data_IF_828871955750
#
_entry.id   IF_828871955750
#
_cell.length_a   1.000
_cell.length_b   1.000
_cell.length_c   1.000
_cell.angle_alpha   90.00
_cell.angle_beta   90.00
_cell.angle_gamma   90.00
#
_symmetry.space_group_name_H-M   'P 1'
#
loop_
_entity.id
_entity.type
_entity.pdbx_description
1 polymer ?
#
# COMPACT_ATOMS: atom_id res chain seq x y z
N UNK A 1 35.82 12.41 11.90
CA UNK A 1 34.79 13.64 11.38
C UNK A 1 34.39 14.19 12.79
N UNK A 2 34.76 15.04 12.89
CA UNK A 2 34.13 16.18 13.69
C UNK A 2 32.57 16.48 13.84
N UNK A 3 31.94 16.05 14.82
CA UNK A 3 30.28 16.51 14.85
C UNK A 3 31.12 17.67 15.68
N UNK A 4 30.28 19.22 15.11
CA UNK A 4 30.76 20.48 15.52
C UNK A 4 29.26 20.62 16.03
N UNK A 5 28.63 20.36 17.57
CA UNK A 5 27.00 21.16 17.72
C UNK A 5 27.16 22.64 17.51
N UNK A 6 26.75 23.19 16.59
CA UNK A 6 26.27 24.71 15.93
C UNK A 6 25.09 24.60 16.32
N UNK A 7 25.12 25.57 17.92
CA UNK A 7 24.01 26.39 18.54
C UNK A 7 23.30 27.74 17.55
N UNK A 8 22.97 27.86 16.36
CA UNK A 8 22.31 29.00 16.54
C UNK A 8 21.16 29.39 16.94
N UNK A 9 21.23 30.48 17.81
CA UNK A 9 20.27 31.30 18.20
C UNK A 9 19.09 32.40 17.44
N UNK A 10 18.32 32.79 16.76
CA UNK A 10 17.67 34.06 15.99
C UNK A 10 16.57 34.23 16.75
N UNK A 11 16.21 35.77 16.90
CA UNK A 11 14.80 36.20 17.28
C UNK A 11 14.44 36.61 16.64
N UNK A 12 13.14 36.09 16.41
CA UNK A 12 11.91 36.31 15.98
C UNK A 12 11.36 36.39 14.27
N UNK A 13 10.39 35.67 14.07
CA UNK A 13 9.74 35.13 12.59
C UNK A 13 10.23 36.27 11.48
N UNK A 14 11.11 36.22 10.53
CA UNK A 14 11.05 36.65 9.40
C UNK A 14 11.12 36.01 7.53
N UNK A 15 10.59 35.59 6.91
CA UNK A 15 10.90 34.71 5.59
C UNK A 15 12.52 34.96 5.01
N UNK A 16 13.34 34.26 5.90
CA UNK A 16 14.38 34.60 4.61
C UNK A 16 14.96 33.57 3.79
N UNK A 17 14.65 33.93 2.27
CA UNK A 17 14.53 33.12 1.01
C UNK A 17 16.16 33.51 1.26
N UNK A 18 16.81 32.12 0.87
CA UNK A 18 18.00 32.34 0.06
C UNK A 18 19.40 32.51 1.07
N UNK A 19 19.94 31.85 1.84
CA UNK A 19 21.11 32.10 2.24
C UNK A 19 22.48 31.11 1.99
N UNK A 20 23.14 31.41 0.58
CA UNK A 20 24.15 30.56 0.77
C UNK A 20 25.31 30.68 1.19
N UNK A 21 25.52 29.59 2.56
CA UNK A 21 26.66 29.69 3.13
C UNK A 21 27.71 29.23 2.42
N UNK A 22 28.88 30.06 1.84
CA UNK A 22 30.22 29.49 1.57
C UNK A 22 31.07 29.67 2.40
N UNK A 23 31.46 28.10 2.93
CA UNK A 23 32.55 28.11 3.63
C UNK A 23 33.74 27.95 2.66
N UNK A 24 34.75 29.55 3.35
CA UNK A 24 35.93 29.52 2.43
C UNK A 24 36.25 28.27 3.18
N UNK A 25 36.94 27.02 2.63
CA UNK A 25 37.93 25.95 2.96
C UNK A 25 39.09 25.86 1.41
N UNK A 26 40.11 25.66 1.84
CA UNK A 26 41.23 26.29 1.06
C UNK A 26 41.67 25.41 -0.22
N UNK A 27 40.54 24.84 -0.91
CA UNK A 27 40.11 24.02 -2.21
C UNK A 27 38.88 24.42 -2.84
N UNK A 28 39.11 24.61 -4.40
CA UNK A 28 38.20 25.04 -5.03
C UNK A 28 36.83 24.45 -5.50
N UNK A 29 36.20 23.85 -4.23
CA UNK A 29 34.66 22.62 -3.74
C UNK A 29 34.25 23.98 -3.79
N UNK A 30 32.98 23.93 -4.37
CA UNK A 30 31.89 24.94 -3.57
C UNK A 30 30.81 23.66 -3.12
N UNK A 31 29.94 23.14 -1.88
CA UNK A 31 29.29 22.59 -1.09
C UNK A 31 27.83 23.07 -0.94
N UNK A 32 27.18 22.89 -1.75
CA UNK A 32 25.39 23.20 -1.66
C UNK A 32 24.59 22.72 -0.44
N UNK A 33 24.63 23.18 0.46
CA UNK A 33 23.30 22.64 1.77
C UNK A 33 22.52 23.02 1.62
N UNK A 34 21.46 22.10 1.82
CA UNK A 34 19.82 22.30 1.45
C UNK A 34 19.28 22.15 3.05
N UNK A 35 18.61 23.24 3.32
CA UNK A 35 17.77 23.45 4.82
C UNK A 35 16.63 22.98 4.23
N UNK A 36 15.68 22.51 4.76
CA UNK A 36 13.67 22.64 4.70
C UNK A 36 13.65 22.90 6.07
N UNK A 37 12.86 24.24 6.10
CA UNK A 37 12.30 24.88 7.36
C UNK A 37 11.31 23.50 7.37
N UNK A 38 11.42 23.02 8.88
CA UNK A 38 10.43 22.34 9.97
C UNK A 38 9.84 23.04 11.02
N UNK A 39 8.85 23.32 11.30
CA UNK A 39 8.59 24.03 12.83
C UNK A 39 9.10 23.13 13.99
N UNK A 40 10.20 24.18 14.42
CA UNK A 40 10.86 23.47 15.74
C UNK A 40 12.21 22.63 15.33
N UNK A 41 12.15 22.03 14.23
CA UNK A 41 13.70 21.21 14.59
C UNK A 41 14.19 21.60 12.59
N UNK A 42 15.63 21.90 12.64
CA UNK A 42 16.20 21.84 11.61
C UNK A 42 16.58 20.72 10.97
N UNK A 43 16.40 19.78 9.90
CA UNK A 43 17.45 18.20 9.82
C UNK A 43 18.13 18.54 8.37
N UNK A 44 19.21 18.42 9.10
CA UNK A 44 20.28 18.79 7.40
C UNK A 44 20.40 16.96 6.68
N UNK A 45 20.06 17.65 5.48
CA UNK A 45 20.43 16.66 4.59
C UNK A 45 21.19 16.46 3.83
N UNK A 46 22.68 15.92 3.76
CA UNK A 46 24.13 15.45 2.82
C UNK A 46 24.25 16.62 2.02
N UNK A 47 25.72 16.77 2.60
CA UNK A 47 26.50 17.60 1.41
C UNK A 47 27.07 16.72 0.19
N UNK A 48 26.38 17.08 -0.96
CA UNK A 48 27.27 17.32 -2.66
C UNK A 48 28.39 17.97 -2.67
N UNK A 49 29.13 17.78 -3.11
CA UNK A 49 30.51 18.00 -3.88
C UNK A 49 30.05 17.67 -5.25
N UNK A 50 31.01 18.06 -5.97
CA UNK A 50 30.56 18.23 -7.40
C UNK A 50 32.03 18.38 -8.30
N UNK A 51 32.93 18.05 -8.63
CA UNK A 51 34.07 18.06 -9.34
C UNK A 51 33.98 17.82 -10.30
N UNK A 52 34.64 18.72 -11.31
CA UNK A 52 34.81 18.84 -12.57
C UNK A 52 36.48 18.56 -13.57
N UNK A 53 37.04 17.46 -13.35
CA UNK A 53 38.11 18.03 -14.27
C UNK A 53 37.86 16.56 -15.76
N UNK A 54 38.29 17.44 -16.57
CA UNK A 54 38.48 17.52 -18.59
C UNK A 54 39.70 16.27 -18.21
N UNK A 55 39.94 15.63 -18.76
CA UNK A 55 41.16 15.32 -19.40
C UNK A 55 41.13 13.68 -19.95
N UNK A 56 41.10 13.62 -21.28
CA UNK A 56 41.37 12.47 -22.53
C UNK A 56 42.03 11.57 -22.11
N UNK A 57 41.53 10.46 -22.49
CA UNK A 57 41.82 9.08 -23.24
C UNK A 57 41.25 8.02 -22.94
N UNK A 58 41.33 7.34 -24.27
CA UNK A 58 40.65 5.43 -24.65
C UNK A 58 40.39 4.66 -23.51
N UNK A 59 39.10 3.93 -23.39
CA UNK A 59 39.23 2.81 -23.73
C UNK A 59 39.26 1.57 -22.42
N UNK A 60 38.30 2.23 -21.89
CA UNK A 60 38.20 0.46 -20.89
C UNK A 60 36.55 0.58 -20.45
N UNK A 61 35.60 0.09 -20.73
CA UNK A 61 33.70 0.29 -20.78
C UNK A 61 33.99 -0.65 -19.06
N UNK A 62 34.19 0.38 -17.77
CA UNK A 62 34.00 0.00 -16.72
C UNK A 62 32.28 0.26 -16.82
N UNK A 63 31.54 -0.20 -16.62
CA UNK A 63 30.24 0.12 -16.26
C UNK A 63 30.12 0.81 -15.02
N UNK A 64 30.87 2.12 -14.99
CA UNK A 64 30.03 2.89 -13.61
C UNK A 64 29.04 3.44 -13.69
N UNK A 65 27.94 3.10 -12.25
CA UNK A 65 26.65 3.78 -12.49
C UNK A 65 26.80 5.41 -11.97
N UNK A 66 26.50 6.02 -13.36
CA UNK A 66 26.48 7.35 -13.55
C UNK A 66 25.66 7.89 -12.52
N UNK A 67 25.39 9.00 -11.70
CA UNK A 67 24.51 9.30 -11.21
C UNK A 67 23.08 9.59 -12.16
N UNK A 68 22.62 8.80 -12.31
CA UNK A 68 21.51 8.86 -13.16
C UNK A 68 20.34 9.82 -13.32
N UNK A 69 20.25 10.44 -14.53
CA UNK A 69 18.80 11.49 -14.77
C UNK A 69 17.68 10.15 -14.43
N UNK A 70 16.88 10.26 -13.69
CA UNK A 70 15.22 10.39 -12.97
C UNK A 70 15.02 10.13 -14.30
N UNK A 71 14.99 8.79 -14.86
CA UNK A 71 13.84 8.09 -15.94
C UNK A 71 12.76 8.52 -15.53
N UNK A 72 12.11 9.25 -16.55
CA UNK A 72 10.16 9.80 -16.27
C UNK A 72 9.89 8.17 -17.11
N UNK A 73 9.24 7.57 -16.50
CA UNK A 73 8.90 6.20 -17.48
C UNK A 73 6.92 5.76 -17.17
N UNK A 74 6.23 5.61 -18.25
CA UNK A 74 5.12 5.03 -18.45
C UNK A 74 4.98 4.14 -17.55
N UNK A 75 4.32 3.48 -16.54
CA UNK A 75 3.62 2.28 -16.22
C UNK A 75 3.37 1.32 -17.01
N UNK A 76 3.94 0.48 -17.09
CA UNK A 76 3.81 -0.89 -17.61
C UNK A 76 2.34 -1.45 -17.71
N UNK A 77 1.34 -1.28 -18.56
CA UNK A 77 0.07 -2.54 -18.07
C UNK A 77 0.33 -3.55 -18.56
N UNK A 78 0.05 -4.61 -18.11
CA UNK A 78 -0.12 -5.86 -18.11
C UNK A 78 -1.43 -6.22 -18.00
N UNK A 79 -3.25 -6.52 -19.06
CA UNK A 79 -3.80 -7.03 -19.16
C UNK A 79 -4.49 -7.69 -20.27
N UNK A 80 -5.85 -7.67 -20.77
CA UNK A 80 -6.91 -7.74 -21.62
C UNK A 80 -6.61 -6.79 -22.76
N UNK A 81 -6.70 -6.73 -24.03
CA UNK A 81 -7.23 -5.73 -24.89
C UNK A 81 -8.57 -4.77 -24.36
N UNK A 82 -9.53 -5.88 -23.89
CA UNK A 82 -11.12 -4.95 -23.49
C UNK A 82 -10.89 -4.32 -22.21
N UNK A 83 -10.26 -4.78 -21.12
CA UNK A 83 -9.99 -4.26 -19.94
C UNK A 83 -8.82 -3.15 -19.99
N UNK A 84 -7.98 -3.09 -20.90
CA UNK A 84 -6.93 -1.90 -21.31
C UNK A 84 -7.80 -0.50 -21.50
N UNK A 85 -8.83 -1.65 -22.63
CA UNK A 85 -9.51 0.20 -23.26
C UNK A 85 -10.11 0.49 -22.02
N UNK A 86 -10.96 -0.12 -20.85
CA UNK A 86 -11.79 0.58 -19.72
C UNK A 86 -10.88 1.09 -19.40
N UNK A 87 -9.54 0.96 -18.76
CA UNK A 87 -8.31 1.47 -17.72
C UNK A 87 -7.90 3.01 -18.48
N UNK A 88 -7.80 2.75 -19.86
CA UNK A 88 -7.43 4.24 -20.58
C UNK A 88 -8.45 4.78 -20.94
N UNK A 89 -9.90 4.58 -20.60
CA UNK A 89 -11.21 5.54 -20.97
C UNK A 89 -11.18 5.99 -19.59
N UNK A 90 -11.03 5.09 -18.44
CA UNK A 90 -11.56 5.68 -17.21
C UNK A 90 -10.88 5.75 -16.11
N UNK A 91 -9.09 5.18 -16.40
CA UNK A 91 -8.24 5.84 -15.38
C UNK A 91 -6.64 6.26 -15.92
N UNK A 92 -7.44 7.02 -17.08
CA UNK A 92 -6.15 7.68 -17.57
C UNK A 92 -4.84 7.42 -17.00
N UNK A 93 -4.43 7.63 -15.76
CA UNK A 93 -3.04 7.57 -14.74
C UNK A 93 -2.53 6.82 -15.31
N UNK A 94 -3.21 5.24 -15.60
CA UNK A 94 -2.24 4.19 -16.47
C UNK A 94 -1.15 4.43 -17.17
N UNK A 95 -1.62 5.74 -18.36
CA UNK A 95 -0.98 5.74 -19.09
C UNK A 95 -0.08 6.93 -19.14
N UNK A 96 -0.39 7.63 -17.76
CA UNK A 96 0.55 9.21 -17.32
C UNK A 96 1.93 8.47 -17.05
N UNK A 97 2.85 9.63 -17.43
CA UNK A 97 4.61 9.28 -16.67
C UNK A 97 4.12 9.53 -15.46
N UNK A 98 5.12 8.44 -14.70
CA UNK A 98 5.24 8.70 -12.88
C UNK A 98 6.65 9.27 -13.23
N UNK A 99 6.76 10.37 -12.72
CA UNK A 99 7.87 11.15 -12.23
C UNK A 99 8.13 11.31 -10.78
N UNK A 100 8.89 10.61 -10.47
CA UNK A 100 8.98 10.13 -9.18
C UNK A 100 10.15 11.55 -8.56
N UNK A 101 10.11 12.07 -7.27
CA UNK A 101 11.19 12.87 -6.40
C UNK A 101 12.19 12.46 -6.70
N UNK A 102 12.75 13.60 -7.18
CA UNK A 102 14.09 13.80 -7.37
C UNK A 102 15.45 13.29 -6.64
N UNK A 103 14.74 13.88 -5.60
CA UNK A 103 15.99 14.45 -4.29
C UNK A 103 15.55 12.98 -3.09
N UNK A 104 14.84 11.90 -4.03
CA UNK A 104 14.12 11.24 -3.27
C UNK A 104 14.17 9.80 -3.93
N UNK A 105 15.53 9.70 -4.31
CA UNK A 105 15.88 8.66 -5.25
C UNK A 105 15.89 7.04 -4.35
N UNK A 106 15.03 6.39 -5.08
CA UNK A 106 15.25 4.76 -4.61
C UNK A 106 13.98 3.98 -3.74
N UNK A 107 14.01 3.52 -4.04
CA UNK A 107 12.19 2.45 -2.98
C UNK A 107 11.83 2.72 -1.50
N UNK A 108 13.39 2.78 -1.31
CA UNK A 108 13.36 2.50 0.77
C UNK A 108 13.43 3.74 0.90
N UNK A 109 14.14 5.02 0.33
CA UNK A 109 13.83 6.01 0.68
C UNK A 109 12.76 6.92 0.37
N UNK A 110 11.92 6.57 -0.64
CA UNK A 110 10.68 6.86 -0.93
C UNK A 110 9.61 6.36 0.34
N UNK A 111 9.79 5.29 0.99
CA UNK A 111 8.98 3.96 1.84
C UNK A 111 8.88 4.99 2.97
N UNK A 112 10.66 4.96 3.71
CA UNK A 112 10.72 6.00 4.72
C UNK A 112 10.76 6.92 4.73
N UNK A 113 10.65 7.94 3.59
CA UNK A 113 10.35 9.73 3.44
C UNK A 113 8.58 9.97 3.42
N UNK A 114 7.65 8.92 3.17
CA UNK A 114 6.42 8.90 3.08
C UNK A 114 5.74 8.83 4.40
N UNK A 115 6.03 7.50 4.79
CA UNK A 115 6.09 7.58 6.51
C UNK A 115 6.44 8.86 7.25
N UNK A 116 7.22 9.18 7.44
CA UNK A 116 7.30 10.64 8.43
C UNK A 116 7.22 11.75 7.67
N UNK A 117 7.07 12.32 6.31
CA UNK A 117 6.82 13.38 5.78
C UNK A 117 5.23 13.44 5.12
N UNK A 118 5.21 12.36 4.90
CA UNK A 118 3.24 12.77 3.85
C UNK A 118 2.17 12.94 5.22
N UNK A 119 1.01 13.91 4.75
CA UNK A 119 0.13 14.60 5.87
C UNK A 119 -0.90 13.76 6.30
N UNK A 120 -1.21 13.52 7.23
CA UNK A 120 -2.23 12.81 7.59
C UNK A 120 -3.71 13.82 7.37
N UNK A 121 -4.75 13.66 6.45
CA UNK A 121 -5.87 13.90 6.52
C UNK A 121 -6.72 13.98 7.84
N UNK A 122 -7.31 14.73 8.27
CA UNK A 122 -8.33 14.55 9.88
C UNK A 122 -9.27 13.49 9.02
N UNK A 123 -9.76 12.35 10.01
CA UNK A 123 -10.57 11.43 9.68
C UNK A 123 -11.22 11.43 10.89
N UNK A 124 -12.96 11.43 11.25
CA UNK A 124 -13.75 11.26 11.75
C UNK A 124 -14.12 9.51 12.04
N UNK A 125 -13.90 8.84 12.35
CA UNK A 125 -14.15 7.58 12.59
C UNK A 125 -15.50 6.74 12.97
N UNK A 126 -16.67 6.61 12.75
CA UNK A 126 -17.36 5.52 13.97
C UNK A 126 -17.03 3.96 14.04
N UNK A 127 -16.19 3.76 15.28
CA UNK A 127 -15.74 2.62 15.84
C UNK A 127 -17.08 1.62 15.35
N UNK A 128 -16.68 0.34 15.25
CA UNK A 128 -17.56 -1.31 15.33
C UNK A 128 -17.31 -2.13 15.86
N UNK A 129 -17.39 -2.84 16.51
CA UNK A 129 -16.69 -4.25 16.98
C UNK A 129 -17.24 -5.51 16.70
N UNK A 130 -17.50 -5.97 15.75
CA UNK A 130 -18.11 -7.14 15.08
C UNK A 130 -17.55 -8.53 15.82
N UNK A 131 -18.77 -9.27 16.53
CA UNK A 131 -18.36 -10.62 16.94
C UNK A 131 -17.93 -11.87 16.09
N UNK A 132 -16.67 -12.65 16.08
CA UNK A 132 -16.84 -13.66 15.38
C UNK A 132 -16.67 -15.17 16.17
N UNK A 133 -17.09 -15.86 14.82
CA UNK A 133 -17.60 -17.38 15.41
C UNK A 133 -17.06 -18.10 16.56
N UNK A 134 -15.70 -17.92 16.73
CA UNK A 134 -14.32 -18.08 17.59
C UNK A 134 -15.31 -17.50 19.16
N UNK A 135 -16.07 -16.21 19.25
CA UNK A 135 -16.06 -15.81 20.53
C UNK A 135 -15.28 -14.65 20.72
N UNK A 136 -14.33 -14.49 19.36
CA UNK A 136 -13.52 -13.03 19.46
C UNK A 136 -14.03 -11.50 18.69
N UNK A 137 -13.22 -10.88 18.49
CA UNK A 137 -13.94 -9.52 17.99
C UNK A 137 -13.01 -9.21 17.08
N UNK A 138 -13.49 -8.18 15.88
CA UNK A 138 -12.76 -7.14 15.09
C UNK A 138 -13.60 -6.30 14.98
N UNK A 139 -11.98 -4.79 15.16
CA UNK A 139 -12.86 -3.57 14.82
C UNK A 139 -12.71 -2.89 13.79
N UNK A 140 -14.20 -2.56 13.33
CA UNK A 140 -14.25 -1.78 11.89
C UNK A 140 -14.59 -0.16 12.15
N UNK A 141 -13.50 -0.22 11.79
CA UNK A 141 -13.59 2.36 11.74
C UNK A 141 -14.25 2.88 10.01
N UNK A 142 -15.81 2.97 10.74
CA UNK A 142 -16.69 3.41 9.12
C UNK A 142 -16.23 5.01 9.32
N UNK A 143 -16.45 5.32 7.85
CA UNK A 143 -16.92 6.55 7.27
C UNK A 143 -17.63 6.75 6.42
N UNK A 144 -19.30 6.94 7.12
CA UNK A 144 -20.35 6.43 6.28
C UNK A 144 -20.37 7.48 5.09
N UNK A 145 -19.99 8.93 4.89
CA UNK A 145 -20.15 9.87 4.20
C UNK A 145 -21.50 10.45 4.40
N UNK A 146 -22.53 11.02 5.23
CA UNK A 146 -23.72 10.63 5.23
C UNK A 146 -23.90 11.95 4.74
N UNK A 147 -23.35 13.03 4.46
CA UNK A 147 -23.85 14.41 3.55
C UNK A 147 -22.84 14.57 2.09
N UNK A 148 -23.08 13.46 1.72
CA UNK A 148 -22.76 13.16 0.00
C UNK A 148 -24.03 13.27 -0.46
N UNK A 149 -23.69 14.47 -1.21
CA UNK A 149 -24.53 14.72 -2.16
C UNK A 149 -25.29 14.03 -3.73
N UNK A 150 -23.62 13.08 -4.01
CA UNK A 150 -23.96 12.26 -5.28
C UNK A 150 -24.67 10.75 -4.92
N UNK A 151 -24.62 10.51 -3.43
CA UNK A 151 -25.06 9.39 -2.90
C UNK A 151 -25.47 9.55 -1.74
N UNK A 152 -27.02 10.29 -1.56
CA UNK A 152 -27.63 10.68 -0.25
C UNK A 152 -27.94 9.82 0.10
N UNK A 153 -28.42 8.77 -0.71
CA UNK A 153 -29.10 7.22 0.10
C UNK A 153 -28.27 6.37 0.62
N UNK A 154 -28.17 6.09 2.26
CA UNK A 154 -27.28 4.99 2.72
C UNK A 154 -27.69 3.97 2.15
N UNK A 155 -28.44 3.34 2.06
CA UNK A 155 -29.20 1.93 1.62
C UNK A 155 -27.80 1.65 0.32
N UNK A 156 -27.98 2.21 -0.66
CA UNK A 156 -27.36 1.64 -2.14
C UNK A 156 -25.86 2.67 -2.19
N UNK A 157 -25.25 3.48 -1.13
CA UNK A 157 -23.77 4.40 -1.19
C UNK A 157 -22.57 2.81 -1.56
N UNK A 158 -22.11 3.49 -2.46
CA UNK A 158 -20.91 2.02 -2.58
C UNK A 158 -20.07 2.77 -1.66
N UNK A 159 -19.58 1.30 -1.17
CA UNK A 159 -18.69 1.09 -0.21
C UNK A 159 -17.41 0.68 -0.78
N UNK A 160 -16.06 1.38 -0.16
CA UNK A 160 -14.50 0.86 -0.54
C UNK A 160 -14.50 0.26 1.28
N UNK A 161 -13.67 -1.17 1.09
CA UNK A 161 -13.40 -2.15 2.78
C UNK A 161 -12.12 -2.22 2.35
N UNK A 162 -11.36 -1.23 3.12
CA UNK A 162 -9.83 -1.11 3.04
C UNK A 162 -9.46 -2.21 4.08
N UNK A 163 -7.83 -3.25 3.61
CA UNK A 163 -7.74 -4.05 4.14
C UNK A 163 -5.89 -3.18 4.56
N UNK A 164 -5.66 -2.81 5.88
CA UNK A 164 -3.87 -2.03 5.71
C UNK A 164 -2.80 -3.37 5.94
N UNK A 165 -1.78 -2.83 5.89
CA UNK A 165 -0.61 -4.37 5.96
C UNK A 165 -0.71 -4.33 7.38
N UNK A 166 1.15 -5.60 7.38
CA UNK A 166 1.25 -5.98 8.65
C UNK A 166 0.49 -5.34 9.84
N UNK A 167 1.36 -4.60 10.23
CA UNK A 167 0.99 -3.52 11.14
C UNK A 167 0.48 -2.31 11.22
N UNK A 168 -0.40 -2.36 10.56
CA UNK A 168 -1.21 -0.93 10.25
C UNK A 168 -3.10 -1.02 10.31
N UNK A 169 -3.40 -0.15 10.58
CA UNK A 169 -4.95 -0.24 10.94
C UNK A 169 -5.40 1.51 10.11
N UNK A 170 -6.45 1.96 10.71
CA UNK A 170 -7.21 3.02 10.12
C UNK A 170 -6.27 4.56 10.28
N UNK A 171 -4.95 4.47 11.35
CA UNK A 171 -4.73 5.48 11.37
C UNK A 171 -3.63 5.71 10.34
N UNK A 172 -2.72 4.92 9.70
CA UNK A 172 -2.07 4.72 8.78
C UNK A 172 -2.49 5.93 7.47
N UNK A 173 -1.21 6.79 7.08
CA UNK A 173 -1.36 7.99 6.17
C UNK A 173 -1.90 7.53 4.82
N UNK A 174 -1.69 6.37 4.44
CA UNK A 174 -1.81 5.56 3.61
C UNK A 174 -3.52 5.25 3.43
N UNK A 175 -3.76 4.94 4.38
CA UNK A 175 -4.87 4.46 4.35
C UNK A 175 -6.23 6.04 4.30
N UNK A 176 -5.72 7.14 5.20
CA UNK A 176 -6.44 8.04 5.55
C UNK A 176 -6.21 9.00 4.02
N UNK A 177 -5.30 8.52 3.34
CA UNK A 177 -5.62 9.18 1.84
C UNK A 177 -6.42 8.63 0.72
N UNK A 178 -6.56 7.19 0.76
CA UNK A 178 -7.46 6.41 0.16
C UNK A 178 -8.80 6.76 0.77
N UNK A 179 -8.77 6.65 2.00
CA UNK A 179 -10.41 7.55 2.64
C UNK A 179 -10.54 8.42 1.82
N UNK A 180 -10.03 9.42 2.18
CA UNK A 180 -9.85 11.08 1.35
C UNK A 180 -10.21 11.12 -0.28
N UNK A 181 -9.73 10.40 -0.89
CA UNK A 181 -9.87 9.76 -2.14
C UNK A 181 -11.27 9.45 -2.61
N UNK A 182 -11.54 8.23 -2.01
CA UNK A 182 -13.23 7.58 -2.09
C UNK A 182 -13.96 8.32 -1.38
N UNK A 183 -13.81 9.45 -0.20
CA UNK A 183 -15.04 10.34 0.12
C UNK A 183 -15.37 11.88 -0.65
N UNK A 184 -14.15 11.74 -1.59
CA UNK A 184 -14.84 13.18 -2.65
C UNK A 184 -15.98 12.55 -3.18
N UNK A 185 -15.33 11.33 -3.98
CA UNK A 185 -16.64 10.71 -4.93
C UNK A 185 -18.10 10.50 -3.91
N UNK A 186 -18.11 10.59 -2.73
CA UNK A 186 -19.44 10.42 -2.13
C UNK A 186 -19.51 9.09 -1.94
N UNK A 187 -18.76 8.24 -1.37
CA UNK A 187 -18.15 6.87 -1.31
C UNK A 187 -18.35 6.58 0.91
N UNK A 188 -18.65 5.51 0.80
CA UNK A 188 -18.33 4.85 2.31
C UNK A 188 -17.46 4.38 1.92
N UNK A 189 -16.04 4.51 3.47
CA UNK A 189 -15.18 3.49 3.90
C UNK A 189 -15.24 2.61 4.79
N UNK A 190 -14.49 1.88 4.93
CA UNK A 190 -14.97 0.86 5.86
C UNK A 190 -13.34 0.33 6.48
N UNK A 191 -12.74 0.51 7.21
CA UNK A 191 -11.38 -0.15 7.44
C UNK A 191 -11.33 -0.98 7.99
N UNK A 192 -11.19 -2.75 7.75
CA UNK A 192 -11.11 -3.78 8.26
C UNK A 192 -9.61 -3.60 9.26
N UNK A 193 -9.39 -3.70 10.68
CA UNK A 193 -8.68 -3.81 11.39
C UNK A 193 -8.20 -5.20 11.54
N UNK A 194 -7.53 -5.67 11.43
CA UNK A 194 -7.06 -6.91 12.32
C UNK A 194 -6.88 -6.98 13.61
N UNK A 195 -7.30 -8.30 14.18
CA UNK A 195 -7.31 -8.24 15.34
C UNK A 195 -6.24 -8.10 16.40
N UNK A 196 -6.41 -7.08 17.29
CA UNK A 196 -5.80 -6.41 18.19
C UNK A 196 -5.10 -5.61 17.45
N UNK A 197 -5.09 -4.93 16.67
CA UNK A 197 -4.45 -3.73 15.90
C UNK A 197 -5.44 -2.34 15.89
N UNK A 198 -6.63 -2.64 16.41
CA UNK A 198 -8.15 -1.40 15.67
C UNK A 198 -8.39 -0.67 17.51
N UNK A 199 -7.47 -0.88 18.14
CA UNK A 199 -7.13 -0.61 19.96
C UNK A 199 -8.17 -1.25 20.90
N UNK A 200 -9.00 -2.40 20.09
CA UNK A 200 -9.67 -3.55 21.24
C UNK A 200 -8.71 -4.15 21.58
N UNK A 201 -8.83 -4.72 22.78
CA UNK A 201 -8.30 -6.09 23.32
C UNK A 201 -8.66 -7.45 22.87
N UNK A 202 -8.26 -8.27 22.57
CA UNK A 202 -7.80 -9.79 22.17
C UNK A 202 -9.05 -10.37 23.11
N UNK A 203 -9.74 -10.78 22.70
CA UNK A 203 -10.75 -11.46 23.43
C UNK A 203 -10.25 -13.30 23.49
N UNK A 204 -10.14 -14.08 21.85
CA UNK A 204 -9.04 -14.60 21.64
C UNK A 204 -8.14 -15.40 21.75
N UNK A 205 -6.96 -16.08 21.55
CA UNK A 205 -5.75 -16.01 21.47
C UNK A 205 -5.73 -15.69 19.49
N UNK A 206 -6.83 -16.25 18.82
CA UNK A 206 -6.72 -15.31 17.54
C UNK A 206 -6.34 -14.54 16.71
N UNK A 207 -5.41 -14.36 16.02
CA UNK A 207 -4.86 -13.21 15.68
C UNK A 207 -4.74 -12.65 13.88
N UNK A 208 -4.14 -12.46 12.81
CA UNK A 208 -4.58 -12.78 11.55
C UNK A 208 -2.84 -12.87 11.26
N UNK A 209 -3.13 -13.28 9.72
CA UNK A 209 -1.89 -13.48 8.98
C UNK A 209 -2.49 -13.32 7.33
N UNK A 210 -1.17 -13.76 6.45
CA UNK A 210 -1.46 -13.57 5.03
C UNK A 210 -2.61 -14.47 4.65
N UNK A 211 -2.70 -15.98 5.03
CA UNK A 211 -3.85 -16.77 4.71
C UNK A 211 -4.59 -16.98 4.97
N UNK A 212 -4.91 -16.59 6.20
CA UNK A 212 -6.06 -16.58 7.08
C UNK A 212 -6.98 -15.86 6.05
N UNK A 213 -8.04 -15.89 5.40
CA UNK A 213 -9.52 -15.27 5.20
C UNK A 213 -10.76 -15.28 5.69
N UNK A 214 -10.60 -16.00 7.24
CA UNK A 214 -12.34 -15.78 8.01
C UNK A 214 -12.46 -15.12 7.91
N UNK A 215 -11.85 -14.05 8.73
CA UNK A 215 -11.90 -12.43 9.19
C UNK A 215 -12.60 -11.65 7.94
N UNK A 216 -11.92 -11.83 6.91
CA UNK A 216 -12.29 -10.78 6.22
C UNK A 216 -13.66 -11.35 5.56
N UNK A 217 -14.05 -12.63 5.58
CA UNK A 217 -15.40 -13.16 4.54
C UNK A 217 -16.46 -12.56 5.58
N UNK A 218 -16.36 -12.65 7.39
CA UNK A 218 -17.18 -12.38 8.60
C UNK A 218 -17.49 -10.80 8.17
N UNK A 219 -16.49 -10.17 7.99
CA UNK A 219 -16.67 -8.48 7.88
C UNK A 219 -17.64 -8.55 6.20
N UNK A 220 -17.27 -9.12 5.07
CA UNK A 220 -17.49 -8.60 4.12
C UNK A 220 -19.22 -8.95 4.09
N UNK A 221 -19.41 -10.54 4.89
CA UNK A 221 -20.63 -10.66 5.20
C UNK A 221 -21.75 -9.70 5.87
N UNK A 222 -21.03 -9.04 6.67
CA UNK A 222 -21.21 -7.77 7.70
C UNK A 222 -21.68 -6.41 7.03
N UNK A 223 -20.58 -6.30 6.41
CA UNK A 223 -21.11 -4.93 5.41
C UNK A 223 -22.14 -5.13 4.54
N UNK A 224 -22.52 -6.43 3.71
CA UNK A 224 -23.25 -6.83 2.62
C UNK A 224 -24.48 -7.01 3.45
N UNK A 225 -24.62 -7.57 4.80
CA UNK A 225 -25.81 -7.63 5.70
C UNK A 225 -26.19 -6.14 5.93
N UNK A 226 -25.85 -5.29 6.46
CA UNK A 226 -25.87 -3.88 7.06
C UNK A 226 -26.44 -2.94 5.53
N UNK A 227 -26.05 -3.31 4.23
CA UNK A 227 -25.89 -3.09 3.21
C UNK A 227 -26.47 -3.61 1.43
N UNK A 228 -27.48 -4.40 1.45
CA UNK A 228 -27.46 -5.15 0.53
C UNK A 228 -27.19 -4.57 -0.71
N UNK A 229 -28.16 -3.14 -1.23
CA UNK A 229 -27.81 -3.00 -2.46
C UNK A 229 -27.07 -2.39 -2.62
N UNK A 230 -25.79 -2.08 -1.91
CA UNK A 230 -24.53 -1.18 -2.06
C UNK A 230 -23.57 -1.97 -2.50
N UNK A 231 -23.11 -1.73 -3.40
CA UNK A 231 -21.70 -2.04 -4.34
C UNK A 231 -20.26 -2.33 -3.13
N UNK A 232 -19.84 -3.32 -3.14
CA UNK A 232 -18.56 -2.75 -2.06
C UNK A 232 -17.02 -3.60 -2.90
N UNK A 233 -16.30 -2.64 -2.86
CA UNK A 233 -14.79 -3.08 -3.82
C UNK A 233 -13.97 -3.06 -2.50
N UNK A 234 -13.16 -4.31 -2.40
CA UNK A 234 -11.77 -4.19 -1.62
C UNK A 234 -11.27 -3.62 -1.95
N UNK A 235 -10.06 -3.10 -1.15
CA UNK A 235 -8.92 -2.43 -1.23
C UNK A 235 -7.84 -2.76 -0.17
N UNK A 236 -6.67 -3.21 -0.98
CA UNK A 236 -5.54 -3.88 0.03
C UNK A 236 -4.22 -3.47 -0.39
N UNK A 237 -3.53 -3.12 0.74
CA UNK A 237 -2.01 -2.27 0.86
C UNK A 237 -1.14 -3.83 1.27
N UNK A 238 -0.03 -4.35 0.76
CA UNK A 238 0.75 -5.55 1.84
C UNK A 238 0.51 -6.53 1.87
N UNK A 239 0.48 -6.59 3.10
CA UNK A 239 -0.57 -8.33 3.84
C UNK A 239 -1.69 -7.81 3.43
N UNK A 240 -2.75 -6.46 3.54
CA UNK A 240 -3.49 -6.75 3.31
C UNK A 240 -4.50 -7.01 2.28
N UNK A 241 -3.37 -6.88 0.92
CA UNK A 241 -3.90 -7.07 -0.78
C UNK A 241 -3.28 -8.51 -0.52
N UNK A 242 -2.36 -9.04 0.24
CA UNK A 242 -2.32 -10.89 0.18
C UNK A 242 -3.50 -11.06 0.70
N UNK A 243 -3.67 -10.84 1.74
CA UNK A 243 -5.04 -11.80 2.55
C UNK A 243 -6.66 -11.39 1.63
N UNK A 244 -7.01 -10.24 0.72
CA UNK A 244 -7.50 -9.99 -0.50
C UNK A 244 -7.33 -10.46 -1.80
N UNK A 245 -6.31 -10.74 -1.71
CA UNK A 245 -5.89 -11.60 -3.29
C UNK A 245 -6.37 -13.21 -3.00
N UNK A 246 -5.93 -13.70 -1.56
CA UNK A 246 -6.42 -15.30 -1.26
C UNK A 246 -7.99 -15.12 -1.01
N UNK A 247 -8.32 -14.13 -0.52
CA UNK A 247 -9.80 -14.32 -0.69
C UNK A 247 -10.80 -14.62 -1.60
N UNK A 248 -10.73 -13.36 -2.70
CA UNK A 248 -11.22 -12.95 -3.87
C UNK A 248 -10.65 -14.48 -4.50
N UNK A 249 -9.25 -15.49 -4.47
CA UNK A 249 -9.36 -16.81 -5.06
C UNK A 249 -10.12 -17.90 -4.38
N UNK A 250 -10.61 -17.80 -3.16
CA UNK A 250 -11.30 -19.01 -2.51
C UNK A 250 -12.68 -18.68 -2.66
N UNK A 251 -13.15 -17.03 -2.88
CA UNK A 251 -14.59 -17.13 -3.00
C UNK A 251 -14.46 -16.74 -4.43
N UNK A 252 -14.46 -16.59 -5.41
CA UNK A 252 -14.52 -16.36 -6.30
C UNK A 252 -15.43 -15.42 -6.74
N UNK A 253 -16.78 -15.94 -7.47
CA UNK A 253 -17.83 -14.92 -7.41
C UNK A 253 -18.67 -15.08 -6.75
N UNK A 254 -18.14 -15.66 -5.14
CA UNK A 254 -19.41 -15.30 -3.89
C UNK A 254 -18.51 -14.83 -3.28
N UNK A 255 -17.56 -13.76 -3.28
CA UNK A 255 -16.93 -12.99 -2.60
C UNK A 255 -17.88 -11.86 -2.16
N UNK A 256 -18.74 -11.40 -2.75
CA UNK A 256 -19.67 -10.29 -2.59
C UNK A 256 -18.83 -8.97 -2.84
N UNK A 257 -17.79 -9.37 -3.24
CA UNK A 257 -16.88 -7.69 -3.59
C UNK A 257 -17.00 -7.60 -5.58
N UNK A 258 -17.55 -6.23 -6.02
CA UNK A 258 -17.71 -6.17 -7.19
C UNK A 258 -15.88 -5.74 -8.27
N UNK A 259 -15.52 -5.35 -7.11
CA UNK A 259 -13.86 -5.42 -7.84
C UNK A 259 -13.10 -5.33 -6.69
N UNK A 260 -11.61 -5.81 -7.03
CA UNK A 260 -10.72 -5.37 -6.01
C UNK A 260 -9.45 -4.54 -6.59
N UNK A 261 -8.53 -3.99 -5.55
CA UNK A 261 -7.95 -3.57 -5.65
C UNK A 261 -6.38 -3.57 -4.72
N UNK A 262 -5.48 -4.28 -5.48
CA UNK A 262 -4.32 -4.39 -4.78
C UNK A 262 -2.89 -3.69 -4.41
N UNK A 263 -2.30 -2.64 -3.82
CA UNK A 263 -1.08 -2.75 -4.15
C UNK A 263 0.31 -2.65 -3.38
N UNK A 264 1.27 -2.96 -4.18
CA UNK A 264 2.52 -3.20 -3.36
C UNK A 264 2.21 -4.73 -2.79
N UNK A 265 1.96 -5.51 -3.25
CA UNK A 265 1.79 -7.33 -2.58
C UNK A 265 2.75 -7.79 -2.86
N UNK A 266 3.50 -8.41 -1.78
CA UNK A 266 3.70 -10.04 -2.00
C UNK A 266 3.21 -10.95 -2.48
N UNK A 267 3.51 -11.56 -4.13
CA UNK A 267 2.98 -12.54 -4.43
C UNK A 267 3.57 -13.77 -3.62
N UNK A 268 5.35 -13.31 -3.78
CA UNK A 268 5.78 -15.05 -3.08
C UNK A 268 6.27 -14.40 -1.74
N UNK A 269 5.55 -14.94 -0.64
CA UNK A 269 6.10 -14.24 0.64
C UNK A 269 7.32 -14.87 1.32
N UNK A 270 7.50 -16.32 0.76
CA UNK A 270 8.96 -16.38 0.90
C UNK A 270 10.05 -15.52 0.51
N UNK A 271 10.23 -15.76 -0.89
CA UNK A 271 11.01 -14.86 -1.51
C UNK A 271 10.69 -12.78 -0.86
N UNK A 272 9.95 -12.92 -0.23
CA UNK A 272 9.75 -11.34 0.74
C UNK A 272 10.43 -11.36 1.44
N UNK A 273 10.27 -12.85 2.30
CA UNK A 273 11.31 -12.94 3.98
C UNK A 273 12.34 -12.82 3.62
N UNK A 274 12.94 -13.15 2.47
CA UNK A 274 14.62 -13.58 2.16
C UNK A 274 14.79 -12.13 1.96
N UNK A 275 13.90 -11.26 1.35
CA UNK A 275 14.87 -10.09 1.06
C UNK A 275 14.76 -9.08 1.99
N UNK A 276 13.64 -9.52 2.49
CA UNK A 276 13.77 -8.72 4.02
C UNK A 276 14.95 -9.03 5.13
N UNK A 277 15.97 -9.99 5.32
CA UNK A 277 17.23 -10.50 5.44
C UNK A 277 17.97 -9.56 4.99
N UNK A 278 18.26 -9.31 3.98
CA UNK A 278 18.94 -8.38 3.35
C UNK A 278 19.65 -7.42 4.25
N UNK A 279 20.95 -7.09 4.49
CA UNK A 279 21.28 -6.41 5.39
C UNK A 279 20.92 -4.76 5.64
N UNK A 280 20.45 -4.05 4.08
CA UNK A 280 19.89 -2.82 4.46
C UNK A 280 18.83 -3.12 4.72
N UNK A 281 17.57 -3.89 4.34
CA UNK A 281 16.03 -4.29 4.07
C UNK A 281 16.22 -4.69 5.75
N UNK A 282 16.91 -5.30 5.98
CA UNK A 282 16.70 -5.99 7.73
C UNK A 282 16.67 -4.83 8.85
N UNK A 283 17.70 -3.66 8.40
CA UNK A 283 18.39 -2.81 9.14
C UNK A 283 16.99 -1.42 9.02
N UNK A 284 16.69 -1.41 7.95
CA UNK A 284 15.36 -0.25 7.71
C UNK A 284 14.00 -0.72 7.69
N UNK A 285 13.80 -2.08 7.33
CA UNK A 285 12.29 -2.40 7.74
C UNK A 285 11.69 -3.44 8.73
N UNK A 286 12.71 -4.80 8.20
CA UNK A 286 12.47 -5.84 9.20
C UNK A 286 12.86 -5.57 10.63
N UNK A 287 13.60 -5.37 11.06
CA UNK A 287 13.97 -4.31 12.79
C UNK A 287 12.72 -3.97 12.80
N UNK A 288 12.53 -3.14 12.45
CA UNK A 288 10.88 -1.92 13.05
C UNK A 288 9.72 -2.98 13.37
N UNK A 289 8.88 -3.59 11.82
CA UNK A 289 8.10 -4.13 11.69
C UNK A 289 8.09 -5.44 12.68
N UNK A 290 9.50 -6.37 13.10
CA UNK A 290 9.83 -7.29 14.02
C UNK A 290 9.57 -6.60 15.29
N UNK A 291 9.87 -5.38 15.83
CA UNK A 291 9.54 -4.86 17.03
C UNK A 291 8.48 -4.50 16.98
N UNK A 292 7.51 -3.80 15.86
CA UNK A 292 5.85 -3.49 15.96
C UNK A 292 5.09 -4.85 16.54
N UNK A 293 5.25 -6.03 15.96
CA UNK A 293 4.96 -7.42 16.10
C UNK A 293 5.04 -7.77 17.35
N UNK A 294 6.42 -7.61 18.17
CA UNK A 294 6.38 -7.46 19.72
C UNK A 294 5.87 -6.33 20.33
N UNK A 295 5.54 -5.21 20.25
CA UNK A 295 4.35 -4.89 20.93
C UNK A 295 3.24 -4.89 20.30
N UNK A 296 2.68 -5.32 19.52
CA UNK A 296 1.25 -5.99 19.59
C UNK A 296 1.01 -7.20 20.17
N UNK A 297 1.88 -8.53 20.23
CA UNK A 297 2.15 -9.63 21.07
C UNK A 297 2.43 -9.03 22.62
N UNK A 298 3.37 -8.07 23.13
CA UNK A 298 3.30 -7.73 24.84
C UNK A 298 1.78 -7.07 24.72
N UNK A 299 1.24 -6.38 24.17
CA UNK A 299 0.21 -5.87 24.27
C UNK A 299 -1.36 -7.02 25.12
N UNK A 300 -0.97 -7.67 24.17
CA UNK A 300 -2.25 -8.40 24.23
C UNK A 300 -1.69 -10.22 25.25
N UNK A 301 -0.72 -9.56 25.75
CA UNK A 301 0.23 -11.33 26.63
C UNK A 301 -0.79 -11.93 27.20
N UNK A 302 -1.70 -11.47 28.14
CA UNK A 302 -2.40 -11.98 29.27
C UNK A 302 -2.98 -13.46 28.28
N UNK A 303 -3.86 -12.90 27.40
CA UNK A 303 -4.08 -14.40 26.37
C UNK A 303 -3.47 -14.48 25.45
N UNK A 304 -2.31 -14.18 25.23
CA UNK A 304 -1.45 -15.23 23.84
C UNK A 304 -0.62 -15.99 24.51
N UNK A 305 -0.48 -15.58 25.86
CA UNK A 305 0.77 -16.54 26.63
C UNK A 305 0.10 -17.94 26.99
N UNK A 306 -1.01 -18.21 26.84
CA UNK A 306 -1.66 -18.87 27.23
C UNK A 306 -1.46 -20.42 26.23
N UNK A 307 -1.23 -19.79 24.99
CA UNK A 307 -1.14 -20.67 24.12
C UNK A 307 0.41 -20.74 23.14
N UNK A 308 1.20 -19.60 23.43
CA UNK A 308 2.48 -19.88 22.93
C UNK A 308 3.52 -19.32 24.50
N UNK A 309 4.95 -19.75 24.04
CA UNK A 309 5.93 -18.81 24.51
C UNK A 309 5.75 -17.47 24.36
N UNK A 310 4.84 -16.40 24.92
CA UNK A 310 5.49 -15.03 24.22
C UNK A 310 7.24 -14.68 24.39
N UNK A 311 7.46 -15.26 26.11
CA UNK A 311 9.16 -15.05 25.85
C UNK A 311 9.99 -15.28 25.12
N UNK A 312 9.71 -16.56 24.20
CA UNK A 312 10.58 -17.00 22.93
C UNK A 312 10.18 -16.16 22.10
N UNK A 313 9.20 -16.05 21.81
CA UNK A 313 8.38 -15.46 20.37
C UNK A 313 9.13 -13.71 20.55
N UNK A 314 9.40 -13.46 21.47
CA UNK A 314 9.44 -11.87 21.52
C UNK A 314 11.68 -11.70 21.37
N UNK A 315 11.99 -12.98 21.14
CA UNK A 315 13.45 -12.99 21.14
C UNK A 315 13.50 -12.99 19.19
N UNK A 316 12.37 -12.75 18.35
CA UNK A 316 12.41 -13.17 17.56
C UNK A 316 13.71 -11.79 17.17
N UNK A 317 14.13 -11.80 15.67
CA UNK A 317 15.26 -11.30 15.02
C UNK A 317 14.63 -10.27 13.75
N UNK A 318 13.70 -11.56 13.21
CA UNK A 318 13.29 -10.87 11.79
C UNK A 318 11.81 -11.21 11.65
N UNK A 319 11.11 -11.14 10.62
CA UNK A 319 9.56 -11.43 10.50
C UNK A 319 9.73 -12.79 10.73
N UNK A 320 10.61 -13.83 9.76
CA UNK A 320 10.25 -14.61 9.80
C UNK A 320 10.65 -15.96 11.12
N UNK A 321 11.51 -14.97 11.86
CA UNK A 321 11.51 -15.93 13.00
C UNK A 321 10.29 -15.61 13.67
N UNK A 322 9.90 -14.32 13.63
CA UNK A 322 8.74 -14.06 14.47
C UNK A 322 7.63 -14.81 14.03
N UNK A 323 7.38 -15.39 12.45
CA UNK A 323 6.60 -16.05 11.97
C UNK A 323 6.25 -17.74 12.17
N UNK A 324 7.92 -18.18 12.25
CA UNK A 324 8.27 -19.37 12.92
C UNK A 324 7.51 -19.66 14.50
N UNK A 325 7.30 -18.33 15.17
CA UNK A 325 7.62 -18.76 16.44
C UNK A 325 6.39 -18.60 17.47
N UNK A 326 5.42 -17.75 16.21
CA UNK A 326 4.33 -17.21 16.49
C UNK A 326 2.94 -17.57 15.11
N UNK A 327 3.30 -16.73 14.16
CA UNK A 327 2.43 -17.26 13.31
C UNK A 327 1.74 -18.80 12.95
N UNK A 328 3.19 -19.47 12.54
CA UNK A 328 2.95 -20.99 11.96
C UNK A 328 2.57 -21.45 13.06
N UNK A 329 2.60 -21.58 14.50
CA UNK A 329 2.39 -22.39 15.79
C UNK A 329 0.38 -21.97 16.09
N UNK A 330 0.46 -20.65 15.72
CA UNK A 330 -1.48 -20.07 15.80
C UNK A 330 -2.17 -20.58 15.06
N UNK A 331 -1.86 -20.46 13.57
CA UNK A 331 -2.33 -21.57 12.86
C UNK A 331 -2.69 -22.50 12.13
N UNK A 332 -1.51 -23.06 13.29
CA UNK A 332 -1.38 -24.57 12.82
C UNK A 332 -0.51 -24.89 11.79
N UNK A 333 0.46 -24.06 11.33
CA UNK A 333 1.36 -25.02 10.69
C UNK A 333 2.46 -25.76 10.75
N UNK A 334 2.83 -26.75 10.36
CA UNK A 334 3.72 -27.92 10.85
C UNK A 334 5.18 -27.03 10.47
N UNK A 335 5.26 -25.89 9.60
CA UNK A 335 6.27 -24.84 9.33
C UNK A 335 6.30 -23.56 8.97
N UNK A 336 7.10 -22.39 9.42
CA UNK A 336 7.39 -21.57 8.95
C UNK A 336 6.88 -21.28 7.28
N UNK A 337 7.54 -22.58 6.41
CA UNK A 337 7.90 -22.66 5.07
C UNK A 337 6.26 -22.97 4.65
N UNK A 338 5.50 -23.64 5.03
CA UNK A 338 4.42 -24.65 5.20
C UNK A 338 3.30 -22.97 5.12
N UNK A 339 3.34 -22.23 6.16
CA UNK A 339 2.89 -20.85 6.21
C UNK A 339 2.94 -20.17 4.84
N UNK A 340 4.47 -19.86 4.55
CA UNK A 340 4.65 -19.20 3.49
C UNK A 340 4.51 -19.50 1.96
N UNK A 341 4.48 -21.09 1.75
CA UNK A 341 3.31 -21.65 1.02
C UNK A 341 2.18 -21.28 0.49
N UNK A 342 1.77 -21.44 2.00
CA UNK A 342 -0.05 -21.13 1.56
C UNK A 342 -0.18 -19.66 1.49
N UNK A 343 0.10 -19.00 2.41
CA UNK A 343 0.18 -17.90 1.88
C UNK A 343 0.68 -16.91 0.66
N UNK A 344 1.23 -17.30 0.38
CA UNK A 344 1.46 -16.35 -1.50
C UNK A 344 0.76 -16.55 -2.44
N UNK A 345 0.27 -15.72 -2.77
CA UNK A 345 -1.21 -15.46 -3.79
C UNK A 345 -0.48 -16.37 -4.84
N UNK A 346 0.58 -16.36 -5.37
CA UNK A 346 1.49 -16.71 -7.12
C UNK A 346 1.64 -18.00 -7.28
N UNK A 347 1.51 -18.48 -6.12
CA UNK A 347 1.48 -20.48 -5.94
C UNK A 347 0.06 -20.59 -5.96
N UNK A 348 -0.96 -20.12 -5.49
CA UNK A 348 -1.67 -20.26 -5.88
C UNK A 348 -2.86 -20.35 -6.96
N UNK A 349 -3.11 -21.06 -7.96
CA UNK A 349 -3.58 -21.39 -9.01
C UNK A 349 -4.83 -20.53 -9.56
N UNK A 350 -5.09 -20.46 -7.90
CA UNK A 350 -6.98 -19.55 -7.50
C UNK A 350 -6.87 -18.22 -8.16
N UNK A 351 -5.87 -17.76 -8.20
CA UNK A 351 -6.10 -16.26 -8.58
C UNK A 351 -7.00 -15.72 -10.12
N UNK A 352 -7.08 -16.57 -10.89
CA UNK A 352 -7.53 -16.78 -11.87
C UNK A 352 -9.38 -16.83 -11.93
N UNK A 353 -10.11 -16.20 -10.84
CA UNK A 353 -11.65 -15.63 -11.01
C UNK A 353 -11.85 -15.03 -10.31
N UNK A 354 -11.40 -14.19 -9.91
CA UNK A 354 -11.85 -12.86 -9.60
C UNK A 354 -12.79 -11.93 -10.91
N UNK A 355 -13.69 -11.60 -10.28
CA UNK A 355 -14.70 -10.51 -11.29
C UNK A 355 -14.11 -9.64 -11.72
N UNK A 356 -13.74 -8.93 -10.70
CA UNK A 356 -12.12 -7.89 -11.53
C UNK A 356 -11.45 -7.77 -10.32
N UNK A 357 -10.00 -7.15 -10.79
CA UNK A 357 -9.18 -7.13 -9.99
C UNK A 357 -7.67 -6.05 -10.87
N UNK A 358 -7.52 -5.05 -9.92
CA UNK A 358 -6.53 -4.08 -10.63
C UNK A 358 -5.56 -4.43 -9.53
N UNK A 359 -4.18 -5.19 -10.07
CA UNK A 359 -3.29 -5.25 -8.95
C UNK A 359 -1.88 -4.17 -9.42
N UNK A 360 -1.32 -3.06 -8.01
CA UNK A 360 -0.77 -2.02 -8.57
C UNK A 360 0.46 -2.15 -8.14
N UNK A 361 1.72 -2.67 -8.85
CA UNK A 361 2.91 -2.94 -8.39
C UNK A 361 4.45 -2.22 -8.79
N UNK A 362 5.13 -2.29 -8.11
CA UNK A 362 6.32 -1.66 -8.46
C UNK A 362 7.42 -2.56 -9.08
N UNK A 363 7.94 -2.31 -10.21
CA UNK A 363 8.62 -3.00 -10.97
C UNK A 363 10.30 -3.08 -10.56
N UNK A 364 10.80 -2.11 -10.10
CA UNK A 364 12.17 -2.49 -9.48
C UNK A 364 11.52 -2.31 -7.69
N UNK A 365 10.90 -2.98 -7.08
CA UNK A 365 10.48 -2.98 -5.85
C UNK A 365 11.92 -3.50 -4.92
N UNK A 366 12.21 -2.55 -4.30
CA UNK A 366 13.18 -3.09 -3.41
C UNK A 366 13.17 -4.44 -2.34
N UNK A 367 11.70 -4.72 -2.13
CA UNK A 367 11.38 -5.95 -1.66
C UNK A 367 11.79 -6.78 -2.61
N UNK A 368 11.43 -6.88 -4.15
CA UNK A 368 11.56 -7.54 -4.69
C UNK A 368 11.69 -7.28 -6.50
N UNK A 369 12.76 -7.93 -7.62
CA UNK A 369 12.76 -7.64 -8.72
C UNK A 369 11.55 -8.43 -9.64
N UNK A 370 10.74 -7.88 -10.34
CA UNK A 370 9.44 -8.20 -10.81
C UNK A 370 9.14 -9.29 -11.51
N UNK A 371 10.70 -9.67 -12.19
CA UNK A 371 10.17 -11.01 -13.15
C UNK A 371 10.52 -12.27 -12.77
N UNK A 372 10.65 -12.37 -11.88
CA UNK A 372 10.59 -13.61 -11.01
C UNK A 372 9.31 -14.45 -10.06
N UNK A 373 7.97 -13.27 -9.87
CA UNK A 373 7.23 -13.65 -8.94
C UNK A 373 5.63 -13.91 -9.35
N UNK A 374 5.62 -12.65 -10.86
CA UNK A 374 4.22 -12.95 -11.24
C UNK A 374 4.20 -13.48 -12.68
N UNK A 375 3.21 -14.65 -12.55
CA UNK A 375 2.67 -15.12 -14.00
C UNK A 375 2.08 -13.94 -15.35
N UNK A 376 2.77 -13.58 -15.58
CA UNK A 376 2.65 -12.19 -16.21
C UNK A 376 1.66 -12.75 -17.62
N UNK A 377 2.04 -13.91 -18.22
CA UNK A 377 1.47 -14.53 -19.23
C UNK A 377 -0.18 -14.76 -18.74
N UNK A 378 -0.11 -14.97 -17.52
CA UNK A 378 -1.57 -15.80 -17.14
C UNK A 378 -2.39 -14.41 -16.78
N UNK A 379 -1.90 -13.15 -16.76
CA UNK A 379 -2.93 -12.07 -16.91
C UNK A 379 -3.47 -11.14 -18.04
N UNK A 380 -2.76 -11.43 -19.40
CA UNK A 380 -2.95 -11.14 -20.58
C UNK A 380 -4.60 -12.32 -20.55
N UNK A 381 -4.58 -13.36 -20.49
CA UNK A 381 -5.37 -14.18 -21.00
C UNK A 381 -6.80 -13.84 -19.68
N UNK A 382 -6.71 -12.94 -18.71
CA UNK A 382 -7.55 -12.68 -17.83
C UNK A 382 -8.63 -11.69 -18.19
N UNK A 383 -9.85 -11.85 -18.40
CA UNK A 383 -11.09 -10.57 -19.07
C UNK A 383 -11.13 -9.50 -18.14
N UNK A 384 -10.63 -9.34 -16.89
CA UNK A 384 -11.02 -8.31 -15.64
C UNK A 384 -9.86 -8.22 -15.11
N UNK A 385 -8.88 -8.47 -15.37
CA UNK A 385 -7.17 -8.90 -14.56
C UNK A 385 -6.09 -7.71 -15.13
N UNK A 386 -6.08 -6.65 -14.13
CA UNK A 386 -4.96 -5.81 -14.62
C UNK A 386 -3.96 -5.79 -13.66
N UNK A 387 -2.28 -5.91 -14.37
CA UNK A 387 -0.99 -5.60 -13.28
C UNK A 387 -0.64 -3.97 -13.74
N UNK A 388 -0.26 -3.52 -12.79
CA UNK A 388 0.48 -1.68 -13.33
C UNK A 388 1.56 -1.78 -12.89
N UNK A 389 2.52 -2.10 -13.53
CA UNK A 389 4.09 -1.94 -13.11
C UNK A 389 4.84 -0.49 -13.29
N UNK A 390 5.25 0.04 -12.19
CA UNK A 390 6.27 1.37 -12.09
C UNK A 390 7.38 0.52 -12.28
N UNK A 391 8.39 1.50 -12.87
CA UNK A 391 9.90 1.28 -12.94
C UNK A 391 10.54 1.76 -11.95
N UNK A 392 9.74 2.90 -11.12
CA UNK A 392 10.14 3.36 -9.44
C UNK A 392 9.24 3.88 -8.72
N UNK A 393 9.28 3.51 -7.66
CA UNK A 393 8.39 4.16 -6.90
C UNK A 393 8.79 3.30 -5.16
N UNK A 394 7.97 3.95 -3.98
CA UNK A 394 8.26 3.08 -2.60
C UNK A 394 7.23 2.25 -1.99
N UNK A 395 7.43 1.16 -1.45
CA UNK A 395 5.89 0.06 -1.28
C UNK A 395 4.66 0.61 -1.03
N UNK A 396 5.31 2.37 -0.03
CA UNK A 396 3.62 2.61 -0.10
C UNK A 396 3.41 4.02 -0.45
N UNK A 397 4.27 5.20 -1.22
CA UNK A 397 4.86 6.46 -1.55
C UNK A 397 4.58 6.57 -2.22
N UNK A 398 5.18 6.20 -3.72
CA UNK A 398 4.55 6.55 -4.92
C UNK A 398 4.96 7.95 -5.11
N UNK A 399 5.77 8.82 -4.54
CA UNK A 399 5.98 10.01 -4.56
C UNK A 399 6.21 10.54 -6.12
N UNK A 400 5.66 11.87 -5.86
CA UNK A 400 5.61 12.36 -7.42
C UNK A 400 6.08 14.21 -7.75
N UNK A 401 6.56 14.60 -8.42
CA UNK A 401 7.31 16.25 -8.77
C UNK A 401 8.58 16.09 -7.40
N UNK A 402 8.57 17.48 -7.57
CA UNK A 402 9.96 18.06 -6.84
C UNK A 402 9.46 17.94 -5.48
N UNK A 403 8.18 18.70 -5.00
CA UNK A 403 7.55 18.44 -3.85
C UNK A 403 6.49 17.87 -3.33
N UNK A 404 6.85 16.41 -2.53
CA UNK A 404 5.59 15.39 -3.25
C UNK A 404 4.64 15.94 -1.72
N UNK A 405 4.45 17.00 -1.66
CA UNK A 405 3.21 17.54 -0.81
C UNK A 405 1.53 17.20 -0.93
N UNK A 406 1.46 17.04 -2.67
CA UNK A 406 0.15 16.88 -3.05
C UNK A 406 0.06 14.85 -2.90
N UNK A 407 -1.03 14.91 -4.43
CA UNK A 407 -1.54 13.48 -4.12
C UNK A 407 0.02 12.27 -5.28
N UNK A 408 -0.02 11.21 -4.37
CA UNK A 408 0.92 10.60 -4.76
C UNK A 408 0.35 9.76 -6.33
N UNK A 409 1.11 9.08 -7.04
CA UNK A 409 0.93 8.57 -8.09
C UNK A 409 -0.21 7.23 -7.84
N UNK A 410 -0.09 6.64 -6.51
CA UNK A 410 -0.79 5.62 -5.96
C UNK A 410 -1.83 6.17 -5.49
N UNK A 411 -1.96 7.18 -5.19
CA UNK A 411 -3.59 7.58 -4.52
C UNK A 411 -4.76 8.18 -5.74
N UNK A 412 -4.09 8.53 -6.65
CA UNK A 412 -4.80 9.31 -8.28
C UNK A 412 -4.91 8.32 -9.03
N UNK A 413 -4.37 6.94 -9.07
CA UNK A 413 -4.59 5.54 -9.04
C UNK A 413 -5.74 4.91 -8.68
N UNK A 414 -4.86 4.78 -7.30
CA UNK A 414 -6.76 4.45 -6.48
C UNK A 414 -8.13 5.22 -6.83
N UNK A 415 -8.05 6.72 -6.50
CA UNK A 415 -9.62 7.39 -6.73
C UNK A 415 -10.04 6.80 -8.23
N UNK A 416 -9.38 7.18 -9.17
CA UNK A 416 -9.66 6.90 -10.70
C UNK A 416 -10.23 5.54 -10.77
N UNK A 417 -9.59 4.29 -10.21
CA UNK A 417 -9.87 3.09 -10.35
C UNK A 417 -11.02 3.00 -9.28
N UNK A 418 -11.12 3.27 -8.60
CA UNK A 418 -12.54 2.91 -7.51
C UNK A 418 -13.94 3.44 -8.10
N UNK A 419 -13.40 4.69 -8.22
CA UNK A 419 -14.31 5.11 -9.11
C UNK A 419 -14.95 4.66 -10.83
N UNK A 420 -13.89 4.47 -11.21
CA UNK A 420 -14.55 3.71 -13.02
C UNK A 420 -15.17 2.36 -12.60
N UNK A 421 -14.55 1.97 -11.43
CA UNK A 421 -15.49 0.70 -11.24
C UNK A 421 -17.17 1.21 -10.95
N UNK A 422 -17.29 1.64 -10.00
CA UNK A 422 -18.23 2.05 -9.23
C UNK A 422 -19.56 2.53 -10.35
N UNK A 423 -19.16 3.44 -11.49
CA UNK A 423 -19.57 4.55 -12.12
C UNK A 423 -19.57 3.78 -13.65
N UNK A 424 -18.89 2.90 -14.11
CA UNK A 424 -18.88 2.21 -15.22
C UNK A 424 -18.92 0.64 -15.47
N UNK A 425 -19.63 -0.12 -14.03
CA UNK A 425 -19.26 -1.83 -14.06
C UNK A 425 -19.73 -2.22 -15.16
N UNK A 426 -20.95 -1.51 -15.55
CA UNK A 426 -21.45 -2.11 -17.25
C UNK A 426 -20.26 -2.56 -18.37
N UNK A 427 -20.09 -1.52 -18.64
CA UNK A 427 -18.94 -1.36 -19.13
C UNK A 427 -17.98 -2.07 -19.52
N UNK A 428 -17.13 -2.46 -18.45
CA UNK A 428 -16.57 -2.86 -17.35
C UNK A 428 -16.80 -4.57 -17.69
N UNK A 429 -18.13 -5.31 -17.48
CA UNK A 429 -18.35 -6.58 -17.68
C UNK A 429 -18.73 -7.48 -18.99
N UNK A 430 -18.25 -5.92 -20.13
CA UNK A 430 -18.63 -6.11 -21.78
C UNK A 430 -19.86 -6.00 -21.66
N UNK A 431 -20.80 -5.61 -21.10
CA UNK A 431 -22.68 -4.75 -21.22
C UNK A 431 -22.09 -3.73 -22.14
N UNK A 432 -21.79 -3.24 -23.96
CA UNK A 432 -21.70 -2.31 -24.18
C UNK A 432 -23.41 -2.50 -25.01
N UNK A 433 -24.03 -1.20 -24.16
CA UNK A 433 -25.11 -0.62 -25.23
C UNK A 433 -25.71 -1.06 -26.17
N UNK A 434 -26.48 -2.74 -25.74
CA UNK A 434 -28.01 -3.18 -26.79
C UNK A 434 -28.93 -2.86 -25.77
N UNK A 435 -29.25 -2.63 -23.91
CA UNK A 435 -30.28 -2.22 -22.96
C UNK A 435 -30.28 -1.34 -23.25
N UNK A 436 -29.39 -0.27 -23.06
CA UNK A 436 -29.60 0.74 -22.60
C UNK A 436 -30.95 1.68 -23.70
N UNK A 437 -30.76 1.26 -25.01
CA UNK A 437 -31.69 2.06 -25.57
C UNK A 437 -33.30 1.09 -25.18
N UNK A 438 -33.61 0.23 -24.48
CA UNK A 438 -34.69 0.01 -24.05
C UNK A 438 -35.38 0.43 -22.79
N UNK A 439 -34.40 1.50 -22.36
CA UNK A 439 -35.24 1.91 -20.55
C UNK A 439 -35.64 3.62 -21.09
N UNK A 440 -35.39 3.97 -22.70
CA UNK A 440 -36.02 5.05 -23.16
C UNK A 440 -36.74 5.28 -23.69
N UNK A 441 -37.81 4.14 -24.23
CA UNK A 441 -39.05 4.05 -25.04
C UNK A 441 -40.40 3.90 -24.29
N UNK A 442 -40.42 4.26 -22.77
CA UNK A 442 -41.42 4.14 -21.72
C UNK A 442 -41.86 5.33 -21.29
N UNK A 443 -41.42 6.37 -21.64
CA UNK A 443 -41.43 7.74 -20.98
C UNK A 443 -41.92 9.06 -22.74
N UNK A 444 -42.95 8.26 -23.46
CA UNK A 444 -43.81 9.06 -24.39
C UNK A 444 -44.72 8.05 -25.30
N UNK A 445 -45.73 8.47 -24.26
CA UNK A 445 -47.29 8.40 -24.88
C UNK A 445 -48.11 8.46 -23.60
#
# INVERSE_FOLDING_TARGET
>A
MLLCDITLKFPSAELVLFSTLTLHLHTTDTAIIFFVPCSARLVCFGCFLVSYRCESISSCVFITPSPGLVSFQRPALVCSEAFSAFLYKHCPVVAERFSPTPWCWGGRLQTLVFAVLKSRPPVSYRNELIRTVDGGQISLDWLDNQASVTYPESSTRPTVLILPGITGNSQQSYVLHAISQATRHGYRCVVFNNRGLGGEELLTPVTYCAANTSDLECVVQHVKGLYPSAPVLGAGVSLGGMVLLNYLACKRTESGLVAGITISVPWDALKFSSSMEEPLNWLLFNRHITKSLHQILNRHRKILEKVVDVDYVLKARSIREFDERFTSLMFGYSSCMDYYRDASPGKNSRVCFVSTLLSVYIHLDFFFPAFTAFPVSVVQDLPNVALVLTAHGGHIAFLQGFFPLGESYMERLFGQFVHAVFEHREEMNGRSLRSIASRSRFILL
#
